data_IF_822912390454
#
_entry.id   IF_822912390454
#
_cell.length_a   1.000
_cell.length_b   1.000
_cell.length_c   1.000
_cell.angle_alpha   90.00
_cell.angle_beta   90.00
_cell.angle_gamma   90.00
#
_symmetry.space_group_name_H-M   'P 1'
#
loop_
_entity.id
_entity.type
_entity.pdbx_description
1 polymer ?
#
# COMPACT_ATOMS: atom_id res chain seq x y z
N UNK A 1 -33.17 17.84 -4.09
CA UNK A 1 -32.29 18.94 -4.16
C UNK A 1 -31.40 18.94 -5.00
N UNK A 2 -32.11 19.64 -5.84
CA UNK A 2 -31.14 19.86 -7.31
C UNK A 2 -29.77 20.15 -7.05
N UNK A 3 -29.18 19.15 -7.45
CA UNK A 3 -27.29 19.21 -7.32
C UNK A 3 -26.73 20.03 -8.84
N UNK A 4 -26.36 21.14 -8.40
CA UNK A 4 -25.88 21.86 -9.16
C UNK A 4 -24.15 21.26 -9.99
N UNK A 5 -24.29 20.00 -10.97
CA UNK A 5 -22.93 19.36 -11.36
C UNK A 5 -22.42 20.39 -12.31
N UNK A 6 -20.83 20.35 -11.93
CA UNK A 6 -20.21 21.22 -13.16
C UNK A 6 -20.77 21.35 -14.49
N UNK A 7 -20.79 22.72 -14.85
CA UNK A 7 -21.31 22.21 -16.47
C UNK A 7 -20.66 22.00 -17.49
N UNK A 8 -21.37 21.35 -18.86
CA UNK A 8 -21.07 20.32 -19.86
C UNK A 8 -19.77 21.37 -20.25
N UNK A 9 -19.90 23.44 -20.46
CA UNK A 9 -18.92 23.36 -21.33
C UNK A 9 -17.31 23.76 -19.90
N UNK A 10 -17.54 24.14 -18.58
CA UNK A 10 -16.49 23.91 -17.28
C UNK A 10 -15.95 22.57 -18.05
N UNK A 11 -16.63 21.84 -18.22
CA UNK A 11 -15.76 19.94 -18.38
C UNK A 11 -15.06 19.87 -19.44
N UNK A 12 -15.66 20.49 -20.91
CA UNK A 12 -14.83 20.68 -22.10
C UNK A 12 -13.48 21.30 -21.58
N UNK A 13 -13.73 22.69 -21.42
CA UNK A 13 -12.59 23.36 -20.83
C UNK A 13 -11.45 22.82 -20.20
N UNK A 14 -11.67 22.16 -18.80
CA UNK A 14 -10.75 21.17 -18.47
C UNK A 14 -10.80 19.95 -19.33
N UNK A 15 -11.37 19.41 -19.92
CA UNK A 15 -10.46 18.38 -20.95
C UNK A 15 -9.34 19.27 -21.76
N UNK A 16 -10.07 20.22 -22.20
CA UNK A 16 -9.09 21.06 -23.51
C UNK A 16 -7.76 21.51 -22.68
N UNK A 17 -7.65 22.20 -20.96
CA UNK A 17 -6.85 22.23 -20.40
C UNK A 17 -5.64 20.90 -20.14
N UNK A 18 -6.56 19.83 -19.99
CA UNK A 18 -5.58 18.37 -19.27
C UNK A 18 -5.31 17.97 -20.98
N UNK A 19 -5.00 18.04 -21.71
CA UNK A 19 -4.42 18.41 -23.02
C UNK A 19 -3.04 19.32 -23.37
N UNK A 20 -3.25 20.91 -22.64
CA UNK A 20 -2.14 22.22 -22.92
C UNK A 20 -1.46 21.48 -21.72
N UNK A 21 -2.01 21.37 -20.73
CA UNK A 21 -1.10 21.75 -19.47
C UNK A 21 -0.54 20.12 -18.96
N UNK A 22 0.67 19.95 -18.07
CA UNK A 22 1.51 18.66 -18.04
C UNK A 22 0.79 18.71 -16.94
N UNK A 23 0.39 16.82 -16.25
CA UNK A 23 0.23 16.80 -14.72
C UNK A 23 0.93 17.47 -13.96
N UNK A 24 0.78 17.56 -12.85
CA UNK A 24 1.39 18.36 -11.42
C UNK A 24 2.08 19.78 -11.78
N UNK A 25 1.71 20.39 -13.21
CA UNK A 25 2.04 21.54 -13.40
C UNK A 25 1.39 22.88 -12.15
N UNK A 26 1.83 23.15 -11.38
CA UNK A 26 1.88 23.69 -10.32
C UNK A 26 1.30 25.57 -10.69
N UNK A 27 2.06 26.01 -11.46
CA UNK A 27 1.67 27.39 -12.09
C UNK A 27 0.77 27.64 -13.12
N UNK A 28 0.10 26.33 -13.91
CA UNK A 28 -0.79 25.71 -14.32
C UNK A 28 -2.12 25.50 -13.72
N UNK A 29 -1.85 25.26 -12.72
CA UNK A 29 -2.69 24.75 -11.61
C UNK A 29 -3.02 26.04 -11.20
N UNK A 30 -2.01 27.15 -10.27
CA UNK A 30 -2.43 28.60 -9.92
C UNK A 30 -3.35 29.23 -10.92
N UNK A 31 -2.66 29.32 -12.26
CA UNK A 31 -3.63 30.08 -13.03
C UNK A 31 -4.60 29.83 -13.49
N UNK A 32 -5.51 28.38 -13.10
CA UNK A 32 -6.51 27.89 -12.95
C UNK A 32 -7.73 28.36 -12.54
N UNK A 33 -6.63 28.05 -11.08
CA UNK A 33 -7.42 28.25 -9.76
C UNK A 33 -8.24 29.72 -9.57
N UNK A 34 -7.16 30.76 -9.83
CA UNK A 34 -7.25 32.41 -10.03
C UNK A 34 -8.26 32.57 -11.47
N UNK A 35 -8.40 32.26 -12.40
CA UNK A 35 -8.94 32.70 -13.57
C UNK A 35 -10.07 31.85 -13.77
N UNK A 36 -10.23 30.61 -13.17
CA UNK A 36 -11.24 29.32 -13.64
C UNK A 36 -10.88 29.02 -15.14
N UNK A 37 -11.35 27.91 -15.68
CA UNK A 37 -11.12 27.29 -16.89
C UNK A 37 -11.42 28.21 -18.29
N UNK A 38 -12.60 28.86 -18.12
CA UNK A 38 -13.29 29.39 -19.02
C UNK A 38 -12.37 30.40 -19.16
N UNK A 39 -12.32 31.07 -18.78
CA UNK A 39 -11.02 32.55 -18.84
C UNK A 39 -9.23 32.12 -19.41
N UNK A 40 -8.81 30.93 -18.64
CA UNK A 40 -7.86 30.26 -19.26
C UNK A 40 -7.55 29.97 -20.21
N UNK A 41 -9.10 28.93 -21.20
CA UNK A 41 -8.91 28.37 -22.30
C UNK A 41 -8.72 29.59 -22.60
N UNK A 42 -9.92 30.57 -23.02
CA UNK A 42 -10.01 31.99 -23.81
C UNK A 42 -8.33 32.61 -24.38
N UNK A 43 -7.60 32.65 -23.05
CA UNK A 43 -6.38 33.10 -23.41
C UNK A 43 -5.48 32.57 -23.82
N UNK A 44 -5.25 30.76 -23.69
CA UNK A 44 -4.93 30.23 -24.41
C UNK A 44 -5.06 29.99 -25.55
N UNK A 45 -6.13 29.83 -26.28
CA UNK A 45 -6.32 29.99 -27.52
C UNK A 45 -6.47 31.55 -28.48
N UNK A 46 -6.02 32.73 -28.15
CA UNK A 46 -5.11 33.37 -28.48
C UNK A 46 -5.83 34.90 -28.17
N UNK A 47 -7.37 34.73 -27.48
CA UNK A 47 -8.19 35.38 -27.11
C UNK A 47 -7.60 36.55 -26.09
N UNK A 48 -6.27 36.28 -25.42
CA UNK A 48 -6.14 37.14 -24.03
C UNK A 48 -4.19 37.34 -23.88
N UNK A 49 -3.34 37.88 -23.24
CA UNK A 49 -2.02 37.55 -23.26
C UNK A 49 -1.82 36.80 -21.92
N UNK A 50 -0.34 36.26 -22.19
CA UNK A 50 0.19 35.49 -20.48
C UNK A 50 -0.21 35.87 -19.46
N UNK A 51 -1.17 34.92 -18.53
CA UNK A 51 -1.10 35.11 -17.00
C UNK A 51 0.12 35.41 -16.68
N UNK A 52 -0.05 36.27 -15.53
CA UNK A 52 1.43 36.75 -14.18
C UNK A 52 2.18 35.50 -14.17
N UNK A 53 3.61 35.54 -13.85
CA UNK A 53 4.73 34.46 -14.54
C UNK A 53 4.27 34.01 -14.78
N UNK A 54 3.85 34.01 -15.90
CA UNK A 54 4.43 33.06 -17.10
C UNK A 54 5.53 33.72 -18.28
N UNK A 55 6.65 32.76 -18.61
CA UNK A 55 7.39 33.13 -19.48
C UNK A 55 7.35 32.87 -20.57
N UNK A 56 7.51 33.83 -21.77
CA UNK A 56 7.22 34.06 -22.99
C UNK A 56 7.50 32.77 -23.95
N UNK A 57 8.46 32.14 -23.56
CA UNK A 57 8.96 30.93 -24.16
C UNK A 57 7.96 29.48 -23.69
N UNK A 58 7.62 30.15 -22.64
CA UNK A 58 6.57 28.98 -22.18
C UNK A 58 4.77 28.91 -22.50
N UNK A 59 4.55 30.40 -22.37
CA UNK A 59 3.26 30.36 -22.99
C UNK A 59 3.29 30.43 -24.32
N UNK A 60 3.84 30.56 -25.36
CA UNK A 60 4.18 30.34 -26.59
C UNK A 60 4.23 28.77 -26.71
N UNK A 61 4.82 28.21 -26.04
CA UNK A 61 4.79 26.49 -26.21
C UNK A 61 3.14 25.84 -25.69
N UNK A 62 2.16 26.36 -24.68
CA UNK A 62 1.55 26.13 -24.32
C UNK A 62 0.25 26.55 -24.99
N UNK A 63 0.25 27.79 -26.23
CA UNK A 63 -0.54 28.02 -27.14
C UNK A 63 -0.32 27.14 -28.24
N UNK A 64 0.94 26.93 -28.82
CA UNK A 64 0.97 25.79 -29.73
C UNK A 64 0.43 24.63 -29.56
N UNK A 65 0.44 24.30 -28.06
CA UNK A 65 -0.05 22.73 -27.60
C UNK A 65 -1.90 23.00 -27.95
N UNK A 66 -2.04 24.03 -27.00
CA UNK A 66 -3.68 24.45 -27.61
C UNK A 66 -4.57 24.47 -28.87
N UNK A 67 -3.50 25.02 -29.54
CA UNK A 67 -3.83 25.00 -31.18
C UNK A 67 -3.55 23.75 -31.71
N UNK A 68 -3.42 22.38 -31.22
CA UNK A 68 -3.90 21.20 -31.71
C UNK A 68 -4.56 20.07 -30.73
N UNK A 69 -5.35 21.19 -29.94
CA UNK A 69 -5.99 20.32 -28.52
C UNK A 69 -7.60 20.31 -29.20
N UNK A 70 -8.07 18.86 -29.27
CA UNK A 70 -9.66 18.38 -29.47
C UNK A 70 -10.07 18.38 -28.31
N UNK A 71 -10.78 18.70 -27.33
CA UNK A 71 -11.10 18.13 -26.52
C UNK A 71 -12.84 17.38 -26.28
N UNK A 72 -13.11 17.46 -28.08
CA UNK A 72 -14.49 16.97 -27.97
C UNK A 72 -13.72 15.05 -28.64
N UNK A 73 -13.22 15.31 -29.23
CA UNK A 73 -12.39 14.09 -29.90
C UNK A 73 -11.98 13.50 -28.64
N UNK A 74 -10.86 14.05 -27.91
CA UNK A 74 -10.77 13.43 -26.64
C UNK A 74 -11.60 12.48 -25.49
N UNK A 75 -13.05 13.65 -25.49
CA UNK A 75 -13.89 12.84 -24.67
C UNK A 75 -14.88 11.88 -25.55
N UNK A 76 -14.84 12.00 -26.77
CA UNK A 76 -15.08 10.63 -27.88
C UNK A 76 -14.31 9.12 -27.66
N UNK A 77 -13.17 9.76 -27.93
CA UNK A 77 -11.88 8.31 -27.52
C UNK A 77 -12.14 8.10 -26.21
N UNK A 78 -12.53 8.75 -24.99
CA UNK A 78 -12.68 8.14 -23.85
C UNK A 78 -13.74 7.27 -23.39
N UNK A 79 -14.78 7.96 -24.38
CA UNK A 79 -16.12 6.92 -24.17
C UNK A 79 -16.08 5.88 -25.05
N UNK A 80 -15.78 5.74 -26.13
CA UNK A 80 -15.36 4.42 -26.85
C UNK A 80 -14.35 3.41 -26.14
N UNK A 81 -13.67 4.11 -25.11
CA UNK A 81 -12.89 3.13 -24.33
C UNK A 81 -13.48 2.66 -22.91
N UNK A 82 -14.54 3.39 -22.97
CA UNK A 82 -15.85 2.98 -21.65
C UNK A 82 -14.80 3.84 -20.37
N UNK A 83 -14.48 5.02 -20.64
CA UNK A 83 -13.90 6.15 -19.96
C UNK A 83 -14.67 7.34 -19.65
N UNK A 84 -14.71 7.75 -18.59
CA UNK A 84 -15.27 9.06 -18.65
C UNK A 84 -14.42 10.20 -18.24
N UNK A 85 -14.86 11.43 -18.12
CA UNK A 85 -13.92 12.59 -17.33
C UNK A 85 -14.64 12.90 -16.27
N UNK A 86 -13.77 13.06 -15.09
CA UNK A 86 -14.22 13.64 -13.83
C UNK A 86 -13.55 15.34 -13.67
N UNK A 87 -14.38 16.26 -12.94
CA UNK A 87 -13.78 17.22 -12.85
C UNK A 87 -14.17 17.87 -11.48
N UNK A 88 -12.72 18.75 -11.27
CA UNK A 88 -13.37 18.93 -9.67
C UNK A 88 -14.77 19.94 -9.64
N UNK A 89 -15.93 19.36 -8.08
CA UNK A 89 -16.70 19.24 -8.17
C UNK A 89 -18.22 18.32 -8.53
N UNK A 90 -17.48 17.55 -9.47
CA UNK A 90 -18.44 16.13 -9.44
C UNK A 90 -19.16 15.51 -8.41
N UNK A 91 -20.07 15.07 -7.77
CA UNK A 91 -20.03 13.86 -7.14
C UNK A 91 -19.29 12.97 -7.12
N UNK A 92 -18.61 12.36 -8.10
CA UNK A 92 -17.51 11.32 -7.50
C UNK A 92 -16.02 11.89 -7.69
N UNK A 93 -16.00 13.22 -7.39
CA UNK A 93 -14.65 13.84 -7.25
C UNK A 93 -13.66 13.27 -6.11
N UNK A 94 -13.23 12.49 -5.80
CA UNK A 94 -12.30 12.44 -4.73
C UNK A 94 -11.56 13.69 -3.98
N UNK A 95 -12.13 13.87 -2.93
CA UNK A 95 -11.85 15.58 -2.20
C UNK A 95 -10.72 15.63 -1.52
N UNK A 96 -9.81 14.37 -1.62
CA UNK A 96 -8.29 13.87 -1.35
C UNK A 96 -7.25 14.18 -2.28
N UNK A 97 -7.89 14.39 -3.10
CA UNK A 97 -6.79 15.02 -4.61
C UNK A 97 -7.02 16.68 -4.13
N UNK A 98 -7.78 17.52 -3.82
CA UNK A 98 -7.49 18.67 -3.54
C UNK A 98 -6.49 19.25 -2.11
N UNK A 99 -6.04 18.45 -1.75
CA UNK A 99 -4.81 18.30 -0.82
C UNK A 99 -3.23 18.49 -1.65
N UNK A 100 -3.51 18.59 -3.10
CA UNK A 100 -2.44 18.53 -4.08
C UNK A 100 -2.42 20.17 -4.62
N UNK A 101 -3.31 21.22 -4.19
CA UNK A 101 -3.35 22.58 -3.89
C UNK A 101 -3.35 22.84 -5.81
N UNK A 102 -2.00 23.40 -6.10
CA UNK A 102 -1.95 23.72 -7.81
C UNK A 102 -1.35 23.10 -8.67
N UNK A 103 -0.62 21.65 -7.49
CA UNK A 103 -0.74 20.27 -8.30
C UNK A 103 -1.96 19.29 -8.61
N UNK A 104 -3.05 19.65 -8.21
CA UNK A 104 -4.32 18.83 -8.16
C UNK A 104 -4.79 18.59 -9.64
N UNK A 105 -4.58 17.32 -9.93
CA UNK A 105 -5.39 17.14 -11.17
C UNK A 105 -6.30 18.27 -11.84
N UNK A 106 -6.33 18.96 -13.27
CA UNK A 106 -7.11 19.32 -13.56
C UNK A 106 -8.60 18.69 -14.12
N UNK A 107 -8.66 17.53 -14.14
CA UNK A 107 -9.60 16.75 -14.01
C UNK A 107 -9.23 14.79 -14.37
N UNK A 108 -9.97 14.14 -14.14
CA UNK A 108 -9.74 12.79 -13.85
C UNK A 108 -9.96 11.59 -15.28
N UNK A 109 -9.28 11.12 -15.90
CA UNK A 109 -10.04 9.72 -16.84
C UNK A 109 -10.47 8.98 -15.79
N UNK A 110 -11.50 8.45 -16.48
CA UNK A 110 -11.71 7.13 -15.17
C UNK A 110 -12.35 6.21 -16.13
N UNK A 111 -11.61 4.49 -16.29
CA UNK A 111 -12.50 3.95 -17.00
C UNK A 111 -12.63 2.74 -15.94
N UNK A 112 -13.92 2.22 -16.03
CA UNK A 112 -14.26 1.25 -15.08
C UNK A 112 -15.78 1.90 -14.44
N UNK A 113 -16.75 0.81 -13.36
CA UNK A 113 -18.18 1.35 -13.23
C UNK A 113 -17.94 2.11 -11.78
N UNK A 114 -17.26 1.63 -10.97
CA UNK A 114 -17.06 1.73 -9.78
C UNK A 114 -17.07 3.37 -9.06
N UNK A 115 -17.32 3.93 -7.94
CA UNK A 115 -17.66 5.48 -7.56
C UNK A 115 -15.86 5.97 -6.87
N UNK A 116 -15.26 6.60 -7.83
CA UNK A 116 -13.66 6.58 -7.41
C UNK A 116 -13.85 7.19 -6.17
N UNK A 117 -14.70 8.17 -5.74
CA UNK A 117 -14.82 9.13 -4.42
C UNK A 117 -15.63 8.17 -3.29
N UNK A 118 -15.98 7.35 -3.46
CA UNK A 118 -16.33 6.13 -2.83
C UNK A 118 -15.22 5.25 -2.43
N UNK A 119 -14.37 4.56 -3.27
CA UNK A 119 -13.22 4.34 -3.19
C UNK A 119 -12.12 4.98 -2.31
N UNK A 120 -11.81 5.79 -2.88
CA UNK A 120 -10.62 6.92 -2.44
C UNK A 120 -11.05 6.80 -0.71
N UNK A 121 -12.04 6.75 -0.29
CA UNK A 121 -12.07 7.07 1.32
C UNK A 121 -11.96 5.78 2.29
N UNK A 122 -11.93 4.62 1.42
CA UNK A 122 -10.96 3.55 2.17
C UNK A 122 -10.23 3.11 1.37
N UNK A 123 -9.37 3.36 1.29
CA UNK A 123 -7.60 2.94 0.10
C UNK A 123 -6.69 3.25 1.00
N UNK A 124 -5.51 2.34 0.53
CA UNK A 124 -3.85 2.07 0.59
C UNK A 124 -3.39 1.93 -0.57
N UNK A 125 -2.53 2.88 -0.60
CA UNK A 125 -1.65 2.63 -1.86
C UNK A 125 -0.84 1.10 -1.17
N UNK A 126 0.13 0.61 -2.43
CA UNK A 126 0.49 -0.65 -2.40
C UNK A 126 1.72 -0.47 -3.55
N UNK A 127 2.73 0.00 -3.36
CA UNK A 127 3.93 0.45 -4.07
C UNK A 127 5.44 -0.19 -3.93
N UNK A 128 6.23 -0.78 -4.90
CA UNK A 128 6.93 -0.92 -4.46
C UNK A 128 7.98 -0.97 -6.12
N UNK A 129 9.26 -2.12 -5.88
CA UNK A 129 10.41 -2.18 -7.29
C UNK A 129 9.61 -3.04 -8.27
N UNK A 130 10.01 -2.08 -9.25
CA UNK A 130 9.36 -2.67 -10.55
C UNK A 130 10.35 -4.30 -11.05
N UNK A 131 11.72 -4.55 -10.63
CA UNK A 131 12.24 -5.51 -10.34
C UNK A 131 12.10 -6.22 -8.98
N UNK A 132 11.31 -6.57 -8.57
CA UNK A 132 10.68 -7.28 -7.29
C UNK A 132 11.41 -8.39 -7.59
N UNK A 133 11.90 -8.83 -5.96
CA UNK A 133 11.82 -10.30 -5.55
C UNK A 133 10.62 -11.25 -5.64
N UNK A 134 11.33 -12.25 -5.06
CA UNK A 134 9.76 -13.47 -5.19
C UNK A 134 9.29 -13.00 -3.84
N UNK A 135 10.01 -12.27 -2.71
CA UNK A 135 9.76 -12.16 -1.58
C UNK A 135 8.88 -11.11 -1.95
N UNK A 136 9.06 -9.78 -2.28
CA UNK A 136 8.48 -8.62 -2.58
C UNK A 136 6.82 -9.08 -3.34
N UNK A 137 7.53 -9.74 -4.31
CA UNK A 137 6.10 -10.22 -5.23
C UNK A 137 5.18 -10.93 -4.38
N UNK A 138 5.32 -12.19 -3.57
CA UNK A 138 4.44 -12.84 -2.42
C UNK A 138 3.88 -11.77 -1.18
N UNK A 139 4.74 -10.54 -1.16
CA UNK A 139 4.09 -9.30 -0.22
C UNK A 139 3.09 -9.02 -0.16
N UNK A 140 3.17 -8.45 -2.01
CA UNK A 140 2.74 -7.63 -1.97
C UNK A 140 0.85 -7.85 -2.73
N UNK A 141 1.25 -9.42 -2.84
CA UNK A 141 0.35 -10.13 -3.52
C UNK A 141 -0.14 -10.29 -1.96
N UNK A 142 -0.40 -10.76 -1.17
CA UNK A 142 -1.04 -11.39 0.03
C UNK A 142 -1.58 -9.90 0.51
N UNK A 143 -0.39 -9.11 0.59
CA UNK A 143 -1.41 -7.90 1.35
C UNK A 143 -2.58 -6.95 0.81
N UNK A 144 -2.27 -7.54 -1.02
CA UNK A 144 -3.29 -7.09 -1.76
C UNK A 144 -4.72 -7.46 -1.80
N UNK A 145 -4.40 -8.87 -1.41
CA UNK A 145 -5.68 -9.86 -1.26
C UNK A 145 -6.19 -9.52 0.31
N UNK A 146 -5.35 -10.02 1.43
CA UNK A 146 -5.71 -9.64 2.37
C UNK A 146 -6.82 -8.17 3.33
N UNK A 147 -6.01 -6.94 2.04
CA UNK A 147 -6.97 -5.49 2.41
C UNK A 147 -8.28 -5.57 1.87
N UNK A 148 -8.24 -5.99 0.77
CA UNK A 148 -9.50 -6.61 0.14
C UNK A 148 -10.36 -7.09 0.92
N UNK A 149 -9.88 -8.32 1.05
CA UNK A 149 -10.99 -9.33 2.42
C UNK A 149 -11.49 -8.07 3.48
N UNK A 150 -10.80 -7.54 3.96
CA UNK A 150 -10.93 -6.47 5.01
C UNK A 150 -11.46 -5.33 4.54
N UNK A 151 -12.43 -4.92 2.97
CA UNK A 151 -13.15 -3.98 2.48
C UNK A 151 -12.37 -2.90 2.30
N UNK A 152 -11.23 -3.39 2.35
CA UNK A 152 -9.74 -1.93 1.75
C UNK A 152 -9.45 -1.78 0.16
N UNK A 153 -9.40 -0.65 -0.72
CA UNK A 153 -9.40 -0.33 -1.76
C UNK A 153 -7.47 -0.34 -1.72
N UNK A 154 -7.43 -1.48 -2.89
CA UNK A 154 -5.67 -0.83 -3.32
C UNK A 154 -5.46 -0.46 -4.32
N UNK A 155 -4.86 0.90 -3.75
CA UNK A 155 -4.35 1.57 -5.18
C UNK A 155 -2.96 1.18 -5.37
N UNK A 156 -2.93 1.42 -6.80
CA UNK A 156 -1.49 1.14 -7.44
C UNK A 156 -1.07 1.55 -8.77
N UNK A 157 0.25 1.75 -9.02
CA UNK A 157 0.47 2.67 -10.46
C UNK A 157 0.27 1.52 -11.91
N UNK A 158 -0.03 -0.11 -11.28
CA UNK A 158 0.05 -0.76 -12.56
C UNK A 158 1.18 -1.41 -13.26
N UNK A 159 2.32 -0.94 -12.66
CA UNK A 159 4.01 -0.92 -13.05
C UNK A 159 4.41 -2.72 -12.79
N UNK A 160 5.45 -3.22 -13.47
CA UNK A 160 5.82 -4.31 -12.95
C UNK A 160 6.07 -4.10 -11.57
N UNK A 161 5.77 -5.63 -10.88
CA UNK A 161 6.83 -6.20 -9.77
C UNK A 161 5.61 -6.03 -9.09
N UNK A 162 5.96 -4.83 -8.09
CA UNK A 162 4.87 -4.95 -6.16
C UNK A 162 3.91 -4.52 -7.27
N UNK A 163 3.72 -3.77 -7.72
CA UNK A 163 2.52 -3.11 -8.18
C UNK A 163 1.14 -3.69 -9.01
N UNK A 164 1.79 -4.68 -10.05
CA UNK A 164 1.20 -6.02 -10.51
C UNK A 164 0.55 -6.91 -9.44
N UNK A 165 1.66 -7.31 -8.61
CA UNK A 165 1.55 -7.66 -7.70
C UNK A 165 0.05 -8.01 -6.84
N UNK A 166 0.44 -6.38 -6.29
CA UNK A 166 -0.74 -6.42 -5.30
C UNK A 166 -2.04 -6.33 -5.98
N UNK A 167 -2.04 -5.70 -7.84
CA UNK A 167 -3.46 -6.03 -8.26
C UNK A 167 -3.79 -7.58 -8.36
N UNK A 168 -3.08 -8.25 -8.71
CA UNK A 168 -2.98 -9.90 -8.93
C UNK A 168 -3.82 -10.32 -7.57
N UNK A 169 -3.35 -10.08 -6.33
CA UNK A 169 -3.68 -10.52 -5.01
C UNK A 169 -5.26 -9.66 -4.88
N UNK A 170 -5.13 -8.65 -5.38
CA UNK A 170 -6.89 -8.56 -4.81
C UNK A 170 -7.87 -8.92 -5.96
N UNK A 171 -7.58 -8.79 -7.33
CA UNK A 171 -8.17 -9.54 -8.54
C UNK A 171 -8.24 -10.90 -8.18
N UNK A 172 -7.61 -12.15 -7.38
CA UNK A 172 -7.21 -12.91 -7.13
C UNK A 172 -8.81 -13.49 -5.92
N UNK A 173 -9.16 -12.30 -4.81
CA UNK A 173 -10.38 -12.68 -4.13
C UNK A 173 -11.08 -11.67 -4.63
N UNK A 174 -11.32 -11.07 -5.71
CA UNK A 174 -12.72 -10.52 -6.31
C UNK A 174 -12.82 -9.15 -5.43
N UNK A 175 -11.63 -8.29 -4.88
CA UNK A 175 -11.46 -7.44 -4.27
C UNK A 175 -11.60 -6.03 -5.22
N UNK A 176 -11.58 -4.77 -4.58
CA UNK A 176 -11.30 -3.86 -5.10
C UNK A 176 -9.98 -3.08 -5.33
N UNK A 177 -9.59 -2.30 -6.22
CA UNK A 177 -8.04 -2.12 -7.12
C UNK A 177 -8.27 -0.87 -7.40
N UNK A 178 -7.62 -0.05 -7.54
CA UNK A 178 -7.44 1.17 -8.37
C UNK A 178 -5.93 1.11 -9.34
N UNK A 179 -5.69 1.29 -10.51
CA UNK A 179 -4.51 1.03 -11.36
C UNK A 179 -4.64 2.85 -11.91
N UNK A 180 -3.89 3.66 -10.98
CA UNK A 180 -3.13 4.77 -11.69
C UNK A 180 -2.11 4.97 -12.52
N UNK A 181 -2.60 5.20 -13.45
CA UNK A 181 -1.89 5.54 -14.65
C UNK A 181 -0.69 6.68 -15.22
N UNK A 182 0.25 6.55 -15.98
CA UNK A 182 1.14 7.41 -16.02
C UNK A 182 0.93 7.66 -17.92
N UNK A 183 -0.28 7.21 -18.53
CA UNK A 183 -0.63 7.78 -19.85
C UNK A 183 -1.94 7.61 -19.77
N UNK A 184 -2.34 7.67 -21.19
CA UNK A 184 -3.96 7.82 -21.36
C UNK A 184 -4.55 6.19 -20.71
N UNK A 185 -5.79 6.50 -20.39
CA UNK A 185 -6.07 4.81 -19.60
C UNK A 185 -7.16 4.12 -20.29
N UNK A 186 -6.91 4.46 -22.06
CA UNK A 186 -7.37 3.92 -23.07
C UNK A 186 -5.90 2.59 -23.50
N UNK A 187 -4.41 3.23 -23.45
CA UNK A 187 -3.77 2.28 -23.39
C UNK A 187 -3.04 2.01 -22.19
N UNK A 188 -2.89 0.08 -22.53
CA UNK A 188 -2.26 -0.38 -21.27
C UNK A 188 -1.05 -0.31 -21.12
N UNK A 189 -0.22 0.29 -20.05
CA UNK A 189 1.33 0.34 -19.72
C UNK A 189 1.64 -0.70 -18.92
N UNK A 190 2.60 -0.85 -18.40
CA UNK A 190 3.57 -1.73 -20.06
C UNK A 190 2.67 -2.78 -20.24
N UNK A 191 3.37 -2.74 -21.85
CA UNK A 191 2.52 -4.19 -22.52
C UNK A 191 2.16 -5.09 -22.14
N UNK A 192 3.11 -5.92 -21.47
CA UNK A 192 3.14 -6.96 -20.61
C UNK A 192 1.72 -7.55 -19.40
N UNK A 193 1.17 -6.17 -19.02
CA UNK A 193 0.35 -5.81 -18.28
C UNK A 193 -0.89 -5.82 -19.09
N UNK A 194 -1.24 -6.08 -20.11
CA UNK A 194 -2.76 -5.46 -21.19
C UNK A 194 -3.76 -6.01 -20.48
N UNK A 195 -3.50 -7.71 -20.33
CA UNK A 195 -4.92 -8.46 -19.53
C UNK A 195 -4.90 -8.35 -18.45
N UNK A 196 -3.58 -7.89 -17.48
CA UNK A 196 -4.31 -7.00 -15.94
C UNK A 196 -5.05 -6.24 -15.71
N UNK A 197 -4.41 -5.01 -16.46
CA UNK A 197 -4.85 -3.58 -16.90
C UNK A 197 -6.26 -3.71 -17.37
N UNK A 198 -6.78 -4.60 -18.13
CA UNK A 198 -8.20 -5.00 -18.51
C UNK A 198 -9.00 -5.64 -17.23
N UNK A 199 -8.33 -6.60 -16.74
CA UNK A 199 -9.41 -7.01 -15.57
C UNK A 199 -9.69 -5.76 -14.37
N UNK A 200 -8.39 -5.12 -14.52
CA UNK A 200 -8.81 -3.81 -13.47
C UNK A 200 -9.83 -3.12 -14.19
N UNK A 201 -10.00 -2.78 -15.30
CA UNK A 201 -11.14 -2.07 -15.38
C UNK A 201 -12.43 -2.62 -15.42
N UNK A 202 -12.31 -3.78 -15.75
CA UNK A 202 -13.91 -4.39 -15.76
C UNK A 202 -14.19 -4.62 -13.95
N UNK A 203 -13.25 -4.73 -13.08
CA UNK A 203 -13.45 -5.34 -11.61
C UNK A 203 -13.44 -4.27 -10.82
N UNK A 204 -12.49 -2.77 -10.97
CA UNK A 204 -11.97 -2.35 -10.11
C UNK A 204 -12.35 -0.59 -11.01
N UNK A 205 -11.11 -0.04 -10.99
CA UNK A 205 -10.88 1.50 -11.76
C UNK A 205 -9.26 1.59 -12.14
N UNK A 206 -9.30 2.25 -13.83
CA UNK A 206 -8.09 2.44 -14.19
C UNK A 206 -8.39 4.04 -13.96
N UNK A 207 -7.41 4.80 -13.85
CA UNK A 207 -7.73 6.20 -13.61
C UNK A 207 -6.26 6.88 -14.01
N UNK A 208 -6.46 7.94 -14.77
CA UNK A 208 -5.08 8.97 -15.08
C UNK A 208 -5.62 10.28 -15.30
N UNK A 209 -4.64 10.86 -15.90
CA UNK A 209 -4.47 12.42 -15.66
C UNK A 209 -4.42 12.92 -17.16
N UNK A 210 -3.67 12.08 -18.05
CA UNK A 210 -3.36 12.16 -19.36
C UNK A 210 -4.49 11.66 -20.03
N UNK A 211 -4.89 12.53 -21.25
CA UNK A 211 -5.85 12.39 -22.31
C UNK A 211 -5.65 11.28 -22.91
N UNK A 212 -6.79 10.78 -23.45
CA UNK A 212 -6.42 9.44 -24.61
C UNK A 212 -5.46 9.18 -24.89
N UNK A 213 -4.80 8.40 -25.58
CA UNK A 213 -3.76 8.01 -26.49
C UNK A 213 -2.38 8.79 -26.10
N UNK A 214 -2.20 9.54 -25.44
CA UNK A 214 -1.22 9.47 -24.75
C UNK A 214 -0.22 8.71 -24.26
N UNK A 215 1.25 8.55 -24.36
CA UNK A 215 2.06 7.93 -23.93
C UNK A 215 2.77 7.79 -22.66
N UNK A 216 3.02 7.33 -21.85
CA UNK A 216 4.29 7.56 -20.66
C UNK A 216 5.05 8.02 -20.87
N UNK A 217 6.15 8.75 -20.01
CA UNK A 217 7.19 9.05 -20.49
C UNK A 217 7.91 9.17 -18.43
N UNK A 218 9.39 9.29 -18.75
CA UNK A 218 9.98 8.70 -17.21
C UNK A 218 9.35 9.92 -16.12
N UNK A 219 9.17 11.12 -16.73
CA UNK A 219 8.96 12.15 -15.43
C UNK A 219 7.33 11.96 -15.10
N UNK A 220 6.83 11.55 -16.39
CA UNK A 220 4.72 11.51 -16.28
C UNK A 220 4.91 10.17 -15.16
N UNK A 221 5.44 9.38 -14.79
CA UNK A 221 5.51 8.18 -13.94
C UNK A 221 5.81 8.73 -12.79
N UNK A 222 6.95 9.72 -12.17
CA UNK A 222 7.01 10.40 -10.91
C UNK A 222 5.85 11.45 -10.93
N UNK A 223 5.69 11.99 -11.35
CA UNK A 223 4.36 13.17 -11.30
C UNK A 223 2.74 12.52 -11.20
N UNK A 224 2.35 11.68 -11.62
CA UNK A 224 1.34 10.68 -11.32
C UNK A 224 1.50 9.89 -10.04
N UNK A 225 2.67 9.73 -8.93
CA UNK A 225 2.80 8.99 -8.24
C UNK A 225 1.99 10.02 -6.66
N UNK A 226 2.02 11.09 -7.01
CA UNK A 226 1.51 12.49 -6.12
C UNK A 226 -0.10 12.01 -6.10
N UNK A 227 -0.71 11.64 -7.35
CA UNK A 227 -1.91 11.52 -7.14
C UNK A 227 -2.50 9.68 -6.54
N UNK A 228 -1.37 8.88 -6.64
CA UNK A 228 -1.25 7.48 -5.85
C UNK A 228 -1.30 7.74 -4.64
N UNK A 229 -0.39 8.93 -4.16
CA UNK A 229 -0.45 9.25 -2.28
C UNK A 229 -1.53 10.07 -2.19
N UNK A 230 -1.95 10.89 -3.05
CA UNK A 230 -3.12 11.75 -2.36
C UNK A 230 -4.71 11.16 -2.54
N UNK A 231 -4.97 9.67 -3.34
CA UNK A 231 -6.53 9.13 -3.31
C UNK A 231 -6.13 8.69 -2.28
N UNK A 232 -5.21 7.90 -1.43
CA UNK A 232 -5.35 7.24 -0.20
C UNK A 232 -5.18 7.54 1.06
N UNK A 233 -5.45 6.90 2.33
CA UNK A 233 -5.09 7.13 3.40
C UNK A 233 -3.38 6.63 4.13
N UNK A 234 -3.27 5.56 3.52
CA UNK A 234 -1.79 5.49 3.92
C UNK A 234 -0.66 4.82 2.43
N UNK A 235 0.27 5.09 2.74
CA UNK A 235 0.83 4.15 1.22
C UNK A 235 2.28 3.24 2.11
N UNK A 236 1.94 2.09 1.81
CA UNK A 236 2.75 0.90 2.07
C UNK A 236 3.57 0.75 1.08
N UNK A 237 5.26 1.01 1.04
CA UNK A 237 6.37 0.24 -0.02
C UNK A 237 6.89 -0.63 0.84
N UNK A 238 6.43 -2.19 -0.52
CA UNK A 238 6.78 -3.46 -0.25
C UNK A 238 8.49 -3.47 -0.10
N UNK A 239 9.01 -2.91 -1.46
CA UNK A 239 10.42 -3.07 -1.90
C UNK A 239 10.92 -1.89 -2.40
N UNK A 240 11.98 -1.29 -2.15
CA UNK A 240 12.40 0.02 -2.48
C UNK A 240 14.13 0.02 -2.60
N UNK A 241 14.92 -0.30 -3.44
CA UNK A 241 16.34 0.68 -3.20
C UNK A 241 16.27 2.16 -3.47
N UNK A 242 17.10 2.65 -2.90
CA UNK A 242 17.53 4.43 -2.52
C UNK A 242 17.40 5.31 -3.73
N UNK A 243 17.27 4.52 -4.43
CA UNK A 243 16.60 5.25 -5.84
C UNK A 243 14.98 4.85 -6.53
N UNK A 244 14.36 4.22 -6.03
CA UNK A 244 13.41 3.36 -6.51
C UNK A 244 12.49 4.72 -6.50
N UNK A 245 11.16 5.04 -7.69
CA UNK A 245 10.13 5.90 -7.82
C UNK A 245 8.94 5.34 -6.69
N UNK A 246 8.89 4.28 -5.64
CA UNK A 246 7.88 4.41 -5.01
C UNK A 246 8.15 4.95 -3.52
N UNK A 247 9.32 4.98 -3.35
CA UNK A 247 9.94 6.32 -2.74
C UNK A 247 9.35 7.94 -2.47
N UNK A 248 9.68 8.23 -3.81
CA UNK A 248 8.62 9.35 -4.04
C UNK A 248 7.33 8.98 -3.83
N UNK A 249 6.58 7.90 -4.03
CA UNK A 249 4.93 8.19 -4.21
C UNK A 249 5.16 8.02 -1.42
N UNK A 250 5.81 7.34 -1.14
CA UNK A 250 5.76 7.49 -0.05
C UNK A 250 6.31 9.00 0.82
N UNK A 251 7.76 9.90 0.34
CA UNK A 251 7.38 11.14 0.67
C UNK A 251 6.21 12.20 0.07
N UNK A 252 5.48 11.81 -1.10
CA UNK A 252 4.40 12.63 -1.13
C UNK A 252 3.00 12.18 -0.36
N UNK A 253 3.01 10.97 0.48
CA UNK A 253 2.20 10.70 1.09
C UNK A 253 2.81 11.59 2.82
N UNK A 254 3.81 11.69 2.82
CA UNK A 254 4.56 12.14 4.04
C UNK A 254 4.16 13.44 4.36
N UNK A 255 4.30 14.65 2.86
CA UNK A 255 3.91 15.94 2.36
C UNK A 255 2.35 15.78 2.79
N UNK A 256 1.49 15.48 2.74
CA UNK A 256 0.06 15.28 2.82
C UNK A 256 -0.47 15.00 4.15
N UNK A 257 0.67 14.45 4.88
CA UNK A 257 0.04 14.30 6.16
C UNK A 257 -0.27 12.84 6.43
N UNK A 258 -0.20 11.53 5.10
CA UNK A 258 -0.50 10.66 5.50
C UNK A 258 0.50 9.36 5.68
N UNK A 259 -0.14 8.27 5.96
CA UNK A 259 0.61 7.06 6.72
C UNK A 259 1.57 6.64 6.10
N UNK A 260 2.91 6.72 6.19
CA UNK A 260 3.38 5.79 5.29
C UNK A 260 4.33 4.01 6.36
N UNK A 261 4.25 3.56 5.26
CA UNK A 261 4.54 2.26 6.09
C UNK A 261 5.31 1.12 4.91
N UNK A 262 6.19 0.59 5.67
CA UNK A 262 7.09 -0.36 4.88
C UNK A 262 6.88 -1.63 5.12
N UNK A 263 7.55 -2.75 4.52
CA UNK A 263 7.48 -3.84 4.91
C UNK A 263 8.69 -4.43 5.30
N UNK A 264 9.34 -5.38 5.89
CA UNK A 264 10.82 -5.24 6.56
C UNK A 264 10.78 -6.39 5.50
N UNK A 265 12.30 -6.18 5.38
CA UNK A 265 13.42 -7.61 3.93
C UNK A 265 14.97 -7.38 4.70
N UNK A 266 15.56 -8.64 4.17
CA UNK A 266 16.77 -9.03 4.48
C UNK A 266 17.24 -7.78 4.37
N UNK A 267 18.66 -7.21 5.49
CA UNK A 267 19.47 -6.01 5.49
C UNK A 267 20.01 -6.55 4.34
N UNK A 268 20.80 -7.86 3.87
CA UNK A 268 21.23 -7.60 2.93
C UNK A 268 20.87 -7.22 1.12
N UNK A 269 19.50 -7.44 1.50
CA UNK A 269 18.81 -7.02 -0.07
C UNK A 269 19.09 -5.46 -0.18
N UNK A 270 20.00 -5.17 -1.58
CA UNK A 270 19.38 -4.21 -1.60
C UNK A 270 18.47 -3.42 -2.62
N UNK A 271 17.28 -3.98 -2.60
CA UNK A 271 15.91 -3.94 -3.16
C UNK A 271 14.92 -3.49 -1.08
N UNK A 272 15.60 -3.70 -0.07
CA UNK A 272 15.05 -3.30 0.86
C UNK A 272 15.84 -2.15 2.08
N UNK A 273 17.07 -1.60 1.12
CA UNK A 273 17.54 -0.93 1.49
C UNK A 273 16.96 0.93 1.71
N UNK A 274 16.26 1.04 0.54
CA UNK A 274 15.06 2.10 0.72
C UNK A 274 14.28 2.21 1.72
N UNK A 275 13.46 0.87 1.98
CA UNK A 275 12.79 0.57 2.96
C UNK A 275 13.05 0.96 4.02
N UNK A 276 14.04 0.45 4.53
CA UNK A 276 14.80 0.60 5.73
C UNK A 276 14.85 1.90 6.05
N UNK A 277 15.49 2.80 4.97
CA UNK A 277 15.63 4.23 5.24
C UNK A 277 14.13 4.81 5.67
N UNK A 278 13.34 4.50 5.02
CA UNK A 278 11.84 5.29 5.29
C UNK A 278 11.50 4.24 6.82
N UNK A 279 11.67 3.51 7.02
CA UNK A 279 11.74 2.87 8.15
C UNK A 279 12.51 3.44 9.55
N UNK A 280 13.56 4.22 8.89
CA UNK A 280 14.52 4.63 10.07
C UNK A 280 13.65 6.25 10.46
N UNK A 281 13.37 6.67 9.43
CA UNK A 281 12.36 8.06 9.81
C UNK A 281 10.58 7.37 10.28
N UNK A 282 9.96 8.33 9.54
CA UNK A 282 8.77 8.41 10.41
C UNK A 282 7.88 7.49 9.55
N UNK A 283 8.25 6.24 9.23
CA UNK A 283 7.25 5.16 8.59
C UNK A 283 7.27 3.62 9.51
N UNK A 284 5.86 3.41 9.34
CA UNK A 284 5.90 2.21 10.44
C UNK A 284 6.13 0.75 9.83
N UNK A 285 7.17 0.51 10.49
CA UNK A 285 6.92 -1.29 10.27
C UNK A 285 5.48 -2.02 10.29
N UNK A 286 5.03 -2.54 9.06
CA UNK A 286 3.86 -3.36 8.76
C UNK A 286 4.51 -4.94 8.04
N UNK A 287 3.87 -6.14 8.13
CA UNK A 287 4.04 -7.05 7.98
C UNK A 287 3.01 -8.00 7.43
N UNK A 288 1.54 -7.60 7.90
CA UNK A 288 0.31 -7.89 7.53
C UNK A 288 -0.84 -6.81 6.90
N UNK A 289 -1.90 -7.25 6.72
CA UNK A 289 -3.08 -5.79 6.15
C UNK A 289 -3.89 -5.50 8.08
N UNK A 290 -3.56 -6.33 8.46
CA UNK A 290 -4.13 -5.98 9.93
C UNK A 290 -3.35 -4.37 10.59
N UNK A 291 -2.34 -4.77 10.20
CA UNK A 291 -0.88 -4.02 11.00
C UNK A 291 -1.21 -2.15 9.70
N UNK A 292 -1.75 -2.44 8.69
CA UNK A 292 -1.91 -1.42 7.77
C UNK A 292 -3.25 -1.19 7.90
N UNK A 293 -4.32 -1.80 8.53
CA UNK A 293 -5.55 -1.55 8.80
C UNK A 293 -4.97 -0.51 9.99
N UNK A 294 -5.18 -1.13 11.21
CA UNK A 294 -4.86 -0.55 12.26
C UNK A 294 -4.46 0.97 12.16
N UNK A 295 -3.39 1.18 11.72
CA UNK A 295 -3.04 2.74 11.22
C UNK A 295 -3.74 3.63 10.22
N UNK A 296 -4.54 3.27 9.42
CA UNK A 296 -5.13 4.04 8.27
C UNK A 296 -6.69 3.86 8.92
N UNK A 297 -7.21 3.11 9.65
CA UNK A 297 -9.19 2.66 9.25
C UNK A 297 -9.27 3.72 10.57
N UNK A 298 -10.46 3.43 10.91
CA UNK A 298 -11.45 3.73 11.46
C UNK A 298 -10.78 3.33 13.12
N UNK A 299 -11.23 4.24 14.33
CA UNK A 299 -10.99 3.97 15.67
C UNK A 299 -11.45 2.94 16.35
N UNK A 300 -10.71 2.08 16.77
CA UNK A 300 -11.03 0.49 17.24
C UNK A 300 -10.75 -0.90 15.65
N UNK A 301 -10.32 -0.52 14.66
CA UNK A 301 -9.13 -1.79 14.09
C UNK A 301 -8.19 -1.79 14.57
N UNK A 302 -8.16 -2.20 15.75
CA UNK A 302 -6.67 -2.73 15.60
C UNK A 302 -5.97 -3.94 15.34
N UNK A 303 -5.13 -4.20 15.02
CA UNK A 303 -4.30 -5.45 14.66
C UNK A 303 -4.50 -6.29 16.09
N UNK A 304 -4.52 -7.75 15.89
CA UNK A 304 -4.76 -8.86 17.04
C UNK A 304 -3.05 -8.41 17.28
N UNK A 305 -3.37 -8.56 18.80
CA UNK A 305 -2.17 -8.81 19.71
C UNK A 305 -1.41 -10.20 19.49
N UNK A 306 -0.40 -10.40 18.94
CA UNK A 306 0.54 -11.22 18.14
C UNK A 306 1.14 -12.02 19.46
N UNK A 307 1.44 -12.98 19.74
CA UNK A 307 1.70 -13.90 21.35
C UNK A 307 2.03 -15.35 20.60
N UNK A 308 3.15 -15.50 20.93
CA UNK A 308 3.65 -16.94 20.44
C UNK A 308 2.34 -18.59 21.05
N UNK A 309 2.16 -19.48 20.61
CA UNK A 309 1.51 -20.26 21.29
C UNK A 309 1.66 -20.73 22.68
N UNK A 310 0.70 -19.85 23.69
CA UNK A 310 1.32 -20.87 25.06
C UNK A 310 1.45 -21.88 25.38
N UNK A 311 2.66 -22.37 25.76
CA UNK A 311 2.99 -23.82 25.65
C UNK A 311 2.45 -24.29 27.05
N UNK A 312 2.10 -25.45 27.21
CA UNK A 312 1.37 -26.36 28.48
C UNK A 312 2.74 -26.09 29.64
N UNK A 313 4.08 -26.01 29.22
CA UNK A 313 4.70 -25.80 29.99
C UNK A 313 4.75 -24.14 30.16
N UNK A 314 4.31 -23.38 30.02
CA UNK A 314 3.99 -21.75 30.30
C UNK A 314 3.11 -21.20 31.85
N UNK A 315 2.49 -22.58 31.51
CA UNK A 315 1.12 -22.53 32.81
C UNK A 315 1.50 -23.57 33.67
N UNK A 316 3.22 -24.09 33.53
CA UNK A 316 3.63 -24.63 35.04
C UNK A 316 4.05 -22.87 36.07
N UNK A 317 3.44 -23.48 37.27
CA UNK A 317 3.83 -22.43 38.40
C UNK A 317 5.52 -22.44 38.71
N UNK A 318 5.83 -21.48 38.92
CA UNK A 318 7.23 -21.08 38.95
C UNK A 318 8.53 -21.60 39.23
N UNK A 319 7.92 -22.82 40.40
CA UNK A 319 8.85 -23.48 40.92
C UNK A 319 8.91 -25.17 40.17
N UNK A 320 7.25 -25.18 39.81
CA UNK A 320 7.39 -26.78 38.75
C UNK A 320 8.39 -26.39 37.50
N UNK A 321 8.14 -25.44 36.89
CA UNK A 321 8.89 -24.95 35.99
C UNK A 321 10.31 -24.96 35.72
N UNK A 322 10.66 -24.35 37.21
CA UNK A 322 12.61 -24.99 37.35
C UNK A 322 12.90 -26.02 37.55
N UNK A 323 11.89 -27.16 38.33
CA UNK A 323 12.24 -27.94 38.68
C UNK A 323 12.45 -29.02 36.94
N UNK A 324 10.93 -28.98 36.19
CA UNK A 324 11.35 -29.47 34.94
C UNK A 324 12.17 -29.09 34.07
N UNK A 325 12.68 -27.62 34.42
CA UNK A 325 14.07 -27.24 33.07
C UNK A 325 15.51 -28.21 33.85
N UNK A 326 15.34 -28.23 35.20
CA UNK A 326 17.00 -28.91 35.78
C UNK A 326 16.49 -30.54 35.49
N UNK A 327 15.96 -31.23 34.70
CA UNK A 327 16.07 -32.42 34.15
C UNK A 327 16.77 -32.58 33.04
N UNK A 328 17.61 -33.89 33.29
CA UNK A 328 18.41 -33.62 31.72
C UNK A 328 17.25 -34.51 30.43
N UNK A 329 18.25 -33.90 29.37
CA UNK A 329 17.04 -33.64 28.23
C UNK A 329 17.03 -35.01 27.79
N UNK A 330 18.77 -35.88 28.19
CA UNK A 330 18.58 -37.34 27.72
C UNK A 330 18.86 -38.44 29.31
N UNK A 331 18.68 -39.59 29.30
CA UNK A 331 18.09 -39.98 30.37
C UNK A 331 17.81 -39.96 31.44
N UNK A 332 18.11 -40.40 33.01
CA UNK A 332 17.34 -40.25 34.22
C UNK A 332 18.38 -39.57 35.47
N UNK A 333 17.93 -38.64 36.48
CA UNK A 333 18.13 -37.99 37.44
C UNK A 333 17.60 -38.13 38.34
N UNK A 334 18.85 -38.52 39.71
CA UNK A 334 17.80 -38.36 40.73
C UNK A 334 17.49 -36.95 41.34
N UNK A 335 16.62 -37.43 43.14
CA UNK A 335 15.72 -36.24 42.97
C UNK A 335 16.89 -34.99 43.60
N UNK A 336 17.83 -35.48 44.52
CA UNK A 336 19.21 -34.57 45.20
C UNK A 336 19.55 -33.64 43.85
N UNK A 337 19.89 -34.83 42.61
CA UNK A 337 20.28 -33.64 41.75
C UNK A 337 19.47 -32.77 40.77
N UNK A 338 18.31 -33.25 40.83
CA UNK A 338 17.47 -32.06 40.11
C UNK A 338 16.71 -31.29 40.89
N UNK A 339 16.99 -31.13 42.18
CA UNK A 339 16.90 -29.95 43.71
C UNK A 339 18.04 -29.35 43.56
N UNK A 340 19.10 -29.71 43.61
CA UNK A 340 20.40 -28.93 43.22
C UNK A 340 20.16 -27.77 42.22
N UNK A 341 20.16 -28.98 40.86
CA UNK A 341 19.85 -28.05 39.89
C UNK A 341 18.83 -26.84 39.52
N UNK A 342 17.65 -27.83 40.04
CA UNK A 342 16.75 -26.50 40.45
C UNK A 342 16.82 -25.49 41.17
N UNK A 343 17.55 -25.67 42.27
CA UNK A 343 18.15 -24.39 43.16
C UNK A 343 16.91 -24.57 44.46
N UNK A 344 16.42 -25.68 44.06
CA UNK A 344 15.34 -26.02 45.77
C UNK A 344 15.31 -27.16 46.78
N UNK A 345 15.01 -27.64 47.64
CA UNK A 345 15.32 -28.44 48.52
C UNK A 345 14.80 -30.04 47.72
N UNK A 346 15.18 -31.07 48.38
CA UNK A 346 14.77 -31.98 48.10
C UNK A 346 13.40 -32.60 48.18
N UNK A 347 12.37 -32.28 49.36
CA UNK A 347 11.00 -32.37 49.56
C UNK A 347 10.39 -31.57 48.76
N UNK A 348 11.10 -30.47 48.37
CA UNK A 348 9.86 -29.56 47.24
C UNK A 348 10.26 -29.91 45.81
N UNK A 349 11.08 -30.30 45.85
CA UNK A 349 11.80 -31.14 44.11
C UNK A 349 11.01 -32.52 44.00
N UNK A 350 10.70 -33.25 44.69
CA UNK A 350 9.75 -34.43 44.72
C UNK A 350 8.31 -34.21 44.55
N UNK A 351 7.60 -32.84 45.50
CA UNK A 351 6.56 -32.33 45.49
C UNK A 351 5.98 -31.76 43.98
N UNK A 352 6.86 -31.06 43.53
CA UNK A 352 6.83 -30.39 42.17
C UNK A 352 7.17 -31.66 40.88
N UNK A 353 8.15 -33.20 41.05
CA UNK A 353 8.31 -33.76 40.37
C UNK A 353 6.63 -34.91 40.37
N UNK A 354 6.22 -35.24 40.97
CA UNK A 354 4.87 -35.76 41.05
C UNK A 354 3.96 -35.02 40.35
N UNK A 355 3.91 -33.43 40.81
CA UNK A 355 2.89 -32.65 39.89
C UNK A 355 3.38 -32.66 38.57
N UNK A 356 4.83 -32.30 37.85
CA UNK A 356 4.66 -32.63 36.55
C UNK A 356 4.21 -33.90 36.06
N UNK A 357 4.47 -35.31 37.00
CA UNK A 357 4.28 -36.52 36.33
C UNK A 357 2.61 -36.67 35.83
N UNK A 358 1.72 -36.21 37.05
CA UNK A 358 0.06 -35.72 36.78
C UNK A 358 0.03 -35.12 35.45
N UNK A 359 0.83 -34.07 35.05
CA UNK A 359 0.64 -33.00 33.80
C UNK A 359 1.34 -34.15 32.69
N UNK A 360 2.19 -34.90 33.14
CA UNK A 360 2.78 -35.82 32.13
C UNK A 360 3.77 -35.20 31.25
N UNK A 361 4.76 -34.54 32.13
CA UNK A 361 6.16 -33.87 32.37
C UNK A 361 7.06 -34.83 31.91
N UNK A 362 6.89 -35.78 33.12
CA UNK A 362 8.23 -36.59 33.66
C UNK A 362 7.88 -37.71 34.20
N UNK A 363 8.26 -39.18 34.02
CA UNK A 363 8.43 -40.13 34.37
C UNK A 363 9.19 -40.62 35.29
N UNK A 364 8.71 -41.89 36.39
CA UNK A 364 9.96 -42.54 37.17
C UNK A 364 10.50 -43.46 36.96
N UNK A 365 11.74 -43.65 36.92
CA UNK A 365 12.46 -44.87 36.83
C UNK A 365 12.99 -45.50 37.52
N UNK A 366 12.71 -45.90 38.77
CA UNK A 366 13.47 -46.38 40.37
C UNK A 366 13.60 -44.91 41.02
N UNK A 367 14.46 -44.97 41.50
CA UNK A 367 14.79 -43.57 42.27
C UNK A 367 15.12 -42.27 40.91
N UNK A 368 15.06 -42.45 40.12
CA UNK A 368 15.42 -41.27 39.36
C UNK A 368 14.30 -40.74 38.52
N UNK A 369 14.12 -40.00 37.64
CA UNK A 369 12.91 -39.36 36.91
C UNK A 369 13.62 -38.87 35.70
N UNK A 370 13.09 -38.98 34.64
CA UNK A 370 13.24 -38.13 33.44
C UNK A 370 11.72 -37.74 32.56
N UNK A 371 12.52 -36.58 32.07
CA UNK A 371 11.30 -36.43 30.73
C UNK A 371 10.41 -37.45 29.83
N UNK A 372 9.63 -37.40 29.59
CA UNK A 372 8.67 -38.27 28.85
C UNK A 372 8.92 -37.53 27.58
N UNK A 373 8.22 -38.50 26.69
CA UNK A 373 8.73 -38.26 24.56
C UNK A 373 7.74 -37.12 24.57
N UNK A 374 7.02 -36.67 25.06
CA UNK A 374 5.74 -35.49 24.71
C UNK A 374 6.52 -34.32 25.52
N UNK A 375 7.58 -34.27 26.36
CA UNK A 375 7.88 -33.08 27.43
C UNK A 375 9.40 -32.82 26.47
N UNK A 376 10.50 -33.91 25.46
CA UNK A 376 11.17 -33.82 25.07
C UNK A 376 11.04 -32.67 23.80
N UNK A 377 9.63 -33.48 22.92
CA UNK A 377 9.52 -32.68 22.16
C UNK A 377 9.08 -31.17 21.94
N UNK A 378 8.39 -31.05 23.03
CA UNK A 378 8.66 -29.27 23.31
C UNK A 378 10.00 -28.93 23.67
N UNK A 379 10.88 -29.55 24.45
CA UNK A 379 11.99 -28.97 24.46
C UNK A 379 12.60 -28.74 23.03
N UNK A 380 12.72 -29.82 22.48
CA UNK A 380 13.66 -29.75 21.40
C UNK A 380 13.22 -28.65 19.79
N UNK A 381 12.07 -28.37 19.96
CA UNK A 381 11.12 -27.43 19.03
C UNK A 381 11.76 -25.87 19.49
N UNK A 382 12.32 -26.06 20.73
CA UNK A 382 12.64 -24.00 21.15
C UNK A 382 14.12 -24.40 20.34
N UNK A 383 15.19 -25.40 20.27
CA UNK A 383 16.68 -25.43 20.25
C UNK A 383 16.86 -25.69 18.14
N UNK A 384 15.70 -25.11 17.41
CA UNK A 384 16.33 -24.72 16.18
C UNK A 384 16.88 -23.61 15.93
N UNK A 385 17.94 -23.56 15.68
CA UNK A 385 18.39 -22.36 15.11
C UNK A 385 17.42 -21.66 14.12
N UNK A 386 16.64 -20.78 13.84
CA UNK A 386 16.24 -19.95 12.93
C UNK A 386 17.31 -19.36 12.05
#
# INVERSE_FOLDING_TARGET
MTGDGVSDVERLDRVFLARVLEPGDELGGRWLRELGARELVRRLSGDGGPPPGASEKRWTGLCARAGRADPEEDLARAQASGARFLVPGDTEWPGQLDDLGDGRPVGLWVRGKANVRMWALRSVAVVGARACTEYGAHMAALLGAELAERGWVVVSGGAYGVDGAAHRGVLGVGGATVAVLACGVDRPYPRGHVQLISRIAEQGLVVGELPPGDHPTPSRFILRNRVIAALTRGTVVVEAAYRSGALVTARAAQRLGRFTMGVPGPATSALSAGVHELLRGDAVLVSDAAEVVELVGDIGELAPDRRGPVLPRDLLEPGARQVLAALPGRGAAAVDEIARGAGTTADDAVGRLYELRSLGYVERHGDSWKLTRQAMISVSSDRRPG
#
